data_IF_053556801569
#
_entry.id   IF_053556801569
#
_cell.length_a   1.000
_cell.length_b   1.000
_cell.length_c   1.000
_cell.angle_alpha   90.00
_cell.angle_beta   90.00
_cell.angle_gamma   90.00
#
_symmetry.space_group_name_H-M   'P 1'
#
loop_
_entity.id
_entity.type
_entity.pdbx_description
1 polymer ?
#
# COMPACT_ATOMS: atom_id res chain seq x y z
N UNK A 1 80.15 -1.93 -31.13
CA UNK A 1 79.28 -2.36 -31.58
C UNK A 1 77.73 -1.53 -31.47
N UNK A 2 77.19 -1.01 -32.13
CA UNK A 2 76.54 -1.66 -33.51
C UNK A 2 74.92 -1.61 -32.45
N UNK A 3 73.91 -0.74 -32.89
CA UNK A 3 73.02 -0.21 -34.18
C UNK A 3 71.45 -0.54 -34.07
N UNK A 4 70.91 -0.20 -33.80
CA UNK A 4 69.63 0.65 -34.39
C UNK A 4 68.77 -1.33 -34.15
N UNK A 5 67.30 -0.91 -34.36
CA UNK A 5 66.79 0.14 -35.08
C UNK A 5 65.05 0.09 -34.45
N UNK A 6 64.16 1.09 -34.72
CA UNK A 6 62.94 1.53 -33.99
C UNK A 6 62.08 0.71 -35.55
N UNK A 7 61.08 0.50 -34.94
CA UNK A 7 59.97 0.87 -36.08
C UNK A 7 58.32 -0.17 -35.74
N UNK A 8 57.67 0.22 -35.14
CA UNK A 8 56.15 0.26 -35.22
C UNK A 8 55.73 -0.83 -36.01
N UNK A 9 54.45 -1.77 -35.46
CA UNK A 9 53.74 -2.60 -36.67
C UNK A 9 52.62 -2.16 -35.92
N UNK A 10 51.29 -1.25 -36.84
CA UNK A 10 50.15 -1.68 -36.58
C UNK A 10 49.50 -2.33 -37.08
N UNK A 11 48.39 -3.20 -36.76
CA UNK A 11 48.00 -4.35 -37.07
C UNK A 11 46.12 -3.95 -37.47
N UNK A 12 45.60 -4.77 -38.66
CA UNK A 12 43.92 -5.12 -38.97
C UNK A 12 43.75 -4.11 -40.12
N UNK A 13 42.67 -3.85 -40.46
CA UNK A 13 41.94 -5.01 -41.35
C UNK A 13 41.36 -5.27 -43.14
N UNK A 14 40.95 -5.53 -43.63
CA UNK A 14 40.64 -5.33 -44.82
C UNK A 14 39.05 -5.74 -45.28
N UNK A 15 38.79 -5.39 -45.92
CA UNK A 15 37.36 -5.18 -47.02
C UNK A 15 36.27 -4.59 -46.89
N UNK A 16 36.08 -3.94 -48.37
CA UNK A 16 34.50 -3.07 -48.77
C UNK A 16 33.47 -4.29 -48.72
N UNK A 17 32.55 -3.50 -49.37
CA UNK A 17 31.74 -3.37 -50.83
C UNK A 17 31.00 -1.83 -50.82
N UNK A 18 30.69 -1.29 -51.80
CA UNK A 18 29.87 -1.32 -52.59
C UNK A 18 28.53 -0.13 -52.59
N UNK A 19 27.76 0.87 -52.86
CA UNK A 19 26.73 1.27 -53.60
C UNK A 19 25.62 1.60 -52.58
N UNK A 20 25.56 3.30 -52.88
CA UNK A 20 24.28 4.00 -52.42
C UNK A 20 23.29 3.82 -53.73
N UNK A 21 22.27 3.37 -53.00
CA UNK A 21 20.75 3.55 -53.52
C UNK A 21 19.88 4.21 -52.80
N UNK A 22 19.35 5.52 -53.27
CA UNK A 22 18.09 6.12 -52.84
C UNK A 22 16.89 5.54 -52.55
N UNK A 23 16.48 5.47 -51.60
CA UNK A 23 14.73 5.04 -51.90
C UNK A 23 13.91 5.31 -50.52
N UNK A 24 13.60 6.64 -49.88
CA UNK A 24 11.92 6.98 -49.29
C UNK A 24 12.31 6.03 -48.04
N UNK A 25 12.29 7.22 -46.82
CA UNK A 25 11.84 7.61 -45.54
C UNK A 25 10.00 7.26 -45.68
N UNK A 26 9.64 5.90 -45.99
CA UNK A 26 8.08 5.90 -45.80
C UNK A 26 7.78 4.72 -44.92
N UNK A 27 8.16 3.88 -44.74
CA UNK A 27 7.51 2.12 -44.18
C UNK A 27 8.34 2.06 -42.45
N UNK A 28 9.24 2.58 -42.32
CA UNK A 28 9.60 2.22 -40.83
C UNK A 28 9.08 2.49 -39.40
N UNK A 29 7.45 2.62 -39.96
CA UNK A 29 6.58 3.22 -38.42
C UNK A 29 5.84 2.04 -38.32
N UNK A 30 5.83 1.26 -39.31
CA UNK A 30 4.55 0.13 -38.63
C UNK A 30 5.34 -1.66 -38.76
N UNK A 31 6.98 -1.56 -38.60
CA UNK A 31 7.30 -2.63 -38.08
C UNK A 31 7.70 -2.90 -36.52
N UNK A 32 7.81 -2.11 -36.13
CA UNK A 32 8.45 -1.81 -34.50
C UNK A 32 6.85 -2.12 -33.71
N UNK A 33 5.18 -1.97 -34.34
CA UNK A 33 4.91 -2.60 -33.59
C UNK A 33 4.06 -3.91 -33.34
N UNK A 34 4.86 -4.89 -34.00
CA UNK A 34 4.74 -6.44 -34.12
C UNK A 34 5.57 -7.26 -32.88
N UNK A 35 6.61 -6.37 -32.93
CA UNK A 35 7.38 -6.60 -31.84
C UNK A 35 7.59 -6.22 -30.40
N UNK A 36 6.51 -5.32 -30.02
CA UNK A 36 6.34 -4.70 -28.85
C UNK A 36 4.94 -5.86 -28.57
N UNK A 37 4.07 -6.87 -29.17
CA UNK A 37 2.97 -7.71 -28.87
C UNK A 37 3.48 -9.22 -28.38
N UNK A 38 4.38 -9.10 -28.90
CA UNK A 38 5.08 -10.73 -27.91
C UNK A 38 5.94 -10.15 -27.26
N UNK A 39 6.62 -9.31 -26.66
CA UNK A 39 6.98 -8.28 -25.98
C UNK A 39 6.24 -8.58 -24.66
N UNK A 40 5.29 -8.06 -25.03
CA UNK A 40 3.97 -7.80 -24.27
C UNK A 40 3.23 -9.40 -23.73
N UNK A 41 3.23 -10.63 -24.52
CA UNK A 41 2.70 -11.51 -24.18
C UNK A 41 3.95 -12.26 -23.07
N UNK A 42 5.51 -12.15 -23.13
CA UNK A 42 6.59 -13.07 -22.26
C UNK A 42 6.42 -12.30 -21.63
N UNK A 43 6.59 -11.05 -21.05
CA UNK A 43 6.38 -10.29 -19.76
C UNK A 43 5.04 -10.69 -19.20
N UNK A 44 4.06 -11.24 -19.60
CA UNK A 44 2.55 -11.35 -18.97
C UNK A 44 2.49 -12.84 -18.09
N UNK A 45 3.91 -14.00 -18.24
CA UNK A 45 4.35 -15.05 -17.58
C UNK A 45 5.04 -15.13 -16.43
N UNK A 46 5.57 -13.72 -16.19
CA UNK A 46 6.65 -13.64 -15.05
C UNK A 46 5.67 -13.76 -14.08
N UNK A 47 5.05 -14.46 -13.26
CA UNK A 47 4.57 -13.97 -11.54
C UNK A 47 3.64 -13.69 -11.11
N UNK A 48 2.30 -14.30 -11.96
CA UNK A 48 1.02 -14.22 -11.67
C UNK A 48 0.81 -15.29 -10.40
N UNK A 49 1.35 -14.72 -9.45
CA UNK A 49 0.84 -15.86 -8.33
C UNK A 49 -0.57 -15.85 -8.22
N UNK A 50 -1.41 -16.70 -8.00
CA UNK A 50 -2.63 -16.62 -7.26
C UNK A 50 -2.40 -16.01 -6.01
N UNK A 51 -3.31 -14.82 -6.19
CA UNK A 51 -2.76 -14.32 -3.98
C UNK A 51 -4.08 -15.60 -3.57
N UNK A 52 -3.40 -16.61 -3.23
CA UNK A 52 -4.48 -17.62 -2.33
C UNK A 52 -4.43 -16.72 -0.78
N UNK A 53 -5.47 -15.97 -0.79
CA UNK A 53 -6.13 -15.58 0.41
C UNK A 53 -6.27 -17.05 1.31
N UNK A 54 -5.88 -17.37 1.83
CA UNK A 54 -5.86 -18.22 2.79
C UNK A 54 -6.82 -17.69 4.41
N UNK A 55 -7.69 -17.64 4.01
CA UNK A 55 -8.56 -16.85 4.81
C UNK A 55 -8.95 -18.09 6.18
N UNK A 56 -8.96 -16.92 7.52
CA UNK A 56 -8.17 -17.51 8.65
C UNK A 56 -10.20 -18.40 9.33
N UNK A 57 -10.21 -19.14 9.57
CA UNK A 57 -11.62 -19.46 10.43
C UNK A 57 -11.70 -18.13 10.84
N UNK A 58 -13.11 -18.40 11.76
CA UNK A 58 -13.71 -16.98 12.62
C UNK A 58 -13.26 -17.64 14.19
N UNK A 59 -12.53 -18.61 14.73
CA UNK A 59 -12.36 -19.09 15.67
C UNK A 59 -10.82 -18.79 15.66
N UNK A 60 -10.02 -19.20 15.19
CA UNK A 60 -8.34 -18.82 14.85
C UNK A 60 -8.20 -17.29 14.45
N UNK A 61 -9.34 -17.17 14.25
CA UNK A 61 -8.85 -15.08 13.95
C UNK A 61 -9.20 -14.56 15.22
N UNK A 62 -10.49 -14.96 16.30
CA UNK A 62 -10.78 -14.60 17.82
C UNK A 62 -9.63 -15.24 18.97
N UNK A 63 -8.93 -16.00 18.63
CA UNK A 63 -7.88 -16.71 19.23
C UNK A 63 -6.84 -15.96 19.18
N UNK A 64 -6.25 -15.34 17.82
CA UNK A 64 -5.02 -14.10 17.35
C UNK A 64 -5.81 -13.18 18.34
N UNK A 65 -6.72 -12.19 18.02
CA UNK A 65 -7.13 -11.36 18.42
C UNK A 65 -6.98 -11.11 20.09
N UNK A 66 -7.48 -12.02 20.81
CA UNK A 66 -7.58 -12.53 22.31
C UNK A 66 -5.93 -12.33 22.81
N UNK A 67 -5.35 -13.16 22.42
CA UNK A 67 -3.92 -13.27 22.05
C UNK A 67 -3.02 -12.24 22.43
N UNK A 68 -3.32 -10.97 20.85
CA UNK A 68 -3.03 -9.78 21.04
C UNK A 68 -2.96 -8.94 21.94
N UNK A 69 -3.88 -9.18 22.56
CA UNK A 69 -5.69 -8.10 23.78
C UNK A 69 -4.70 -8.70 25.17
N UNK A 70 -4.32 -10.10 25.04
CA UNK A 70 -3.44 -10.51 26.69
C UNK A 70 -2.44 -10.21 26.42
N UNK A 71 -1.37 -9.52 25.84
CA UNK A 71 -0.09 -9.23 25.61
C UNK A 71 -0.05 -7.63 26.01
N UNK A 72 -1.06 -7.46 25.86
CA UNK A 72 -1.14 -5.96 26.02
C UNK A 72 -1.41 -5.40 27.05
N UNK A 73 -0.75 -4.48 28.07
CA UNK A 73 -1.13 -4.33 29.08
C UNK A 73 -2.45 -3.87 29.81
N UNK A 74 -3.33 -3.86 31.20
CA UNK A 74 -4.63 -3.87 31.42
C UNK A 74 -4.90 -2.33 30.84
N UNK A 75 -4.13 -1.29 31.18
CA UNK A 75 -4.52 0.25 30.62
C UNK A 75 -4.28 0.18 29.40
N UNK A 76 -4.13 -0.38 28.45
CA UNK A 76 -4.11 -0.45 27.15
C UNK A 76 -5.23 -1.44 26.24
N UNK A 77 -5.26 -2.68 26.76
CA UNK A 77 -6.59 -3.29 26.64
C UNK A 77 -7.83 -2.72 25.92
N UNK A 78 -8.06 -1.61 26.92
CA UNK A 78 -9.48 -1.22 27.31
C UNK A 78 -9.75 -0.50 25.97
N UNK A 79 -9.05 0.16 24.86
CA UNK A 79 -8.65 1.04 23.95
C UNK A 79 -8.46 0.62 22.85
N UNK A 80 -7.45 -1.29 22.42
CA UNK A 80 -6.99 -1.67 21.75
C UNK A 80 -7.71 -1.94 20.42
N UNK A 81 -9.31 -2.36 20.86
CA UNK A 81 -10.32 -2.62 19.96
C UNK A 81 -11.03 -1.30 20.60
N UNK A 82 -11.93 -0.95 19.47
CA UNK A 82 -13.68 -0.62 19.67
C UNK A 82 -14.33 -1.31 19.75
N UNK A 83 -15.17 -2.14 20.79
CA UNK A 83 -16.28 -2.61 20.53
C UNK A 83 -17.72 -1.46 20.63
N UNK A 84 -18.76 -2.10 20.37
CA UNK A 84 -20.19 -1.67 19.68
C UNK A 84 -20.13 -0.24 20.52
N UNK A 85 -20.25 -0.86 22.10
CA UNK A 85 -20.57 -0.14 23.30
C UNK A 85 -19.85 0.92 23.72
N UNK A 86 -18.19 0.82 23.69
CA UNK A 86 -17.54 1.80 23.57
C UNK A 86 -17.38 2.52 22.36
N UNK A 87 -18.31 2.51 21.09
CA UNK A 87 -18.64 3.44 20.23
C UNK A 87 -19.58 4.46 20.73
N UNK A 88 -20.81 3.56 21.03
CA UNK A 88 -21.41 4.16 21.69
C UNK A 88 -21.14 5.43 22.90
N UNK A 89 -20.50 4.86 23.80
CA UNK A 89 -20.00 5.98 24.66
C UNK A 89 -19.39 7.00 24.39
N UNK A 90 -18.81 6.46 23.48
CA UNK A 90 -17.89 7.87 22.80
C UNK A 90 -18.71 8.88 22.19
N UNK A 91 -19.95 8.15 21.42
CA UNK A 91 -20.79 9.26 20.68
C UNK A 91 -21.91 9.88 21.96
N UNK A 92 -21.96 9.75 23.06
CA UNK A 92 -22.60 9.83 23.91
C UNK A 92 -22.13 11.12 24.99
N UNK A 93 -20.62 10.77 24.39
CA UNK A 93 -19.81 12.17 25.24
C UNK A 93 -19.71 13.12 24.04
N UNK A 94 -19.39 12.86 23.33
CA UNK A 94 -19.29 13.84 22.13
C UNK A 94 -20.80 14.98 21.74
N UNK A 95 -22.13 13.80 22.06
CA UNK A 95 -23.57 14.29 21.78
C UNK A 95 -23.20 15.83 23.04
N UNK A 96 -23.06 15.23 24.24
CA UNK A 96 -23.36 16.24 25.36
C UNK A 96 -22.30 16.34 26.05
N UNK A 97 -21.12 17.55 25.62
CA UNK A 97 -20.22 17.98 25.94
C UNK A 97 -19.92 18.16 27.50
N UNK A 98 -20.62 19.22 27.97
CA UNK A 98 -21.22 19.44 29.17
C UNK A 98 -21.34 18.68 30.14
N UNK A 99 -21.66 17.27 30.09
CA UNK A 99 -22.67 16.93 31.16
C UNK A 99 -21.05 15.95 31.53
N UNK A 100 -20.52 16.63 32.81
CA UNK A 100 -19.72 16.04 33.49
C UNK A 100 -20.00 14.79 34.56
N UNK A 101 -21.31 14.19 34.22
CA UNK A 101 -21.90 13.23 35.23
C UNK A 101 -21.65 11.80 34.00
N UNK A 102 -21.22 12.08 32.93
CA UNK A 102 -21.26 10.98 31.91
C UNK A 102 -19.92 10.17 31.79
N UNK A 103 -19.58 9.38 32.41
CA UNK A 103 -18.45 8.34 32.68
C UNK A 103 -16.93 9.32 33.12
N UNK A 104 -15.78 8.72 33.13
CA UNK A 104 -14.49 9.71 33.71
C UNK A 104 -14.08 10.69 33.02
N UNK A 105 -13.72 11.82 34.23
CA UNK A 105 -12.73 12.85 33.43
C UNK A 105 -11.99 12.90 32.35
N UNK A 106 -10.82 11.40 32.46
CA UNK A 106 -9.72 11.33 31.54
C UNK A 106 -10.51 10.32 30.54
N UNK A 107 -11.54 9.44 30.37
CA UNK A 107 -12.48 9.25 29.10
C UNK A 107 -12.63 9.93 28.47
N UNK A 108 -13.67 10.80 28.48
CA UNK A 108 -13.92 12.49 28.36
C UNK A 108 -12.59 13.22 27.13
N UNK A 109 -11.67 13.54 28.01
CA UNK A 109 -10.68 14.02 27.51
C UNK A 109 -10.41 12.88 26.12
N UNK A 110 -9.90 12.05 26.45
CA UNK A 110 -9.69 11.26 25.51
C UNK A 110 -10.31 11.13 24.13
N UNK A 111 -11.76 11.56 24.30
CA UNK A 111 -12.58 10.81 23.51
C UNK A 111 -12.47 12.44 22.80
N UNK A 112 -12.42 13.37 23.78
CA UNK A 112 -12.78 14.96 22.59
C UNK A 112 -11.07 14.62 22.02
N UNK A 113 -10.11 14.17 21.95
CA UNK A 113 -8.64 14.21 21.59
C UNK A 113 -8.41 13.36 20.50
N UNK A 114 -9.12 12.42 20.54
CA UNK A 114 -8.77 11.52 19.43
C UNK A 114 -10.54 11.17 18.40
N UNK A 115 -11.33 11.45 18.97
CA UNK A 115 -12.47 11.26 18.11
C UNK A 115 -13.23 12.32 17.80
N UNK A 116 -14.48 12.50 16.17
CA UNK A 116 -14.95 13.19 16.15
C UNK A 116 -16.39 12.51 15.62
N UNK A 117 -17.52 13.12 15.33
CA UNK A 117 -18.10 12.48 14.55
C UNK A 117 -18.93 13.16 13.74
N UNK A 118 -19.57 12.85 12.69
CA UNK A 118 -20.33 13.27 11.38
C UNK A 118 -21.68 12.28 11.43
N UNK A 119 -22.59 13.26 11.18
CA UNK A 119 -23.87 13.06 10.51
C UNK A 119 -24.31 12.90 9.16
N UNK A 120 -24.67 11.33 9.11
CA UNK A 120 -24.46 11.34 7.45
C UNK A 120 -25.97 10.88 7.17
N UNK A 121 -27.19 11.72 6.95
CA UNK A 121 -28.35 11.42 7.02
C UNK A 121 -28.88 11.23 8.54
N UNK A 122 -29.14 10.02 8.69
CA UNK A 122 -29.54 9.97 9.92
C UNK A 122 -28.70 9.17 10.79
N UNK A 123 -27.86 8.52 10.23
CA UNK A 123 -26.40 7.61 11.07
C UNK A 123 -25.65 8.32 11.67
N UNK A 124 -25.21 8.82 13.07
CA UNK A 124 -24.20 8.92 13.53
C UNK A 124 -22.77 8.24 13.24
N UNK A 125 -21.66 9.08 12.21
CA UNK A 125 -20.30 7.80 12.16
C UNK A 125 -19.40 8.40 13.13
N UNK A 126 -18.61 7.82 13.55
CA UNK A 126 -17.12 7.98 14.99
C UNK A 126 -16.25 8.25 13.83
N UNK A 127 -15.55 8.97 13.72
CA UNK A 127 -14.72 9.37 12.94
C UNK A 127 -12.93 9.45 14.13
N UNK A 128 -12.29 8.94 13.30
CA UNK A 128 -10.75 9.52 13.89
C UNK A 128 -10.50 10.73 13.94
N UNK A 129 -10.15 11.79 14.91
CA UNK A 129 -9.84 12.95 14.69
C UNK A 129 -8.87 13.48 13.59
N UNK A 130 -7.48 12.74 13.99
CA UNK A 130 -6.53 12.72 13.53
C UNK A 130 -6.13 12.09 11.85
N UNK A 131 -6.56 11.23 11.67
CA UNK A 131 -6.39 10.15 10.28
C UNK A 131 -7.73 10.91 9.47
N UNK A 132 -8.67 11.32 10.05
CA UNK A 132 -10.26 11.50 8.98
C UNK A 132 -10.73 10.20 8.74
N UNK A 133 -10.47 9.23 9.52
CA UNK A 133 -10.52 7.82 8.69
C UNK A 133 -12.48 6.99 10.03
N UNK A 134 -13.21 6.75 9.68
CA UNK A 134 -13.90 5.59 10.12
C UNK A 134 -13.73 4.88 11.09
N UNK A 135 -14.31 5.13 12.43
CA UNK A 135 -13.94 4.33 13.72
C UNK A 135 -14.04 2.60 13.08
N UNK A 136 -13.84 1.59 12.68
CA UNK A 136 -14.00 0.13 12.89
C UNK A 136 -14.37 -0.21 14.40
N UNK A 137 -15.60 -0.61 13.96
CA UNK A 137 -16.12 -1.52 15.48
C UNK A 137 -15.60 -2.80 15.42
N UNK A 138 -15.29 -3.13 16.55
CA UNK A 138 -15.18 -4.85 16.51
C UNK A 138 -16.68 -5.55 16.34
N UNK A 139 -16.35 -7.26 15.61
CA UNK A 139 -17.71 -7.24 15.31
C UNK A 139 -17.99 -8.38 16.85
N UNK A 140 -19.09 -8.25 17.07
CA UNK A 140 -20.10 -8.69 18.05
C UNK A 140 -20.79 -10.66 17.73
#
# INVERSE_FOLDING_TARGET
MSSNNSSSTSLTSPASPTSVSVATAANAAAAAAAAAAATAAMVSSSLYLPQTYSFLSPETFETLVEGYINQLHIRKRNKALINQQLANDCLMVLTNPENTAIFNPKFRWWVRKHFVFTVVGELRILMDKKNGKPVCVREQ
#
